data_IF_652263333213
#
_entry.id   IF_652263333213
#
_cell.length_a   1.000
_cell.length_b   1.000
_cell.length_c   1.000
_cell.angle_alpha   90.00
_cell.angle_beta   90.00
_cell.angle_gamma   90.00
#
_symmetry.space_group_name_H-M   'P 1'
#
loop_
_entity.id
_entity.type
_entity.pdbx_description
1 polymer ?
#
# COMPACT_ATOMS: atom_id res chain seq x y z
N UNK A 1 -4.38 21.38 -6.79
CA UNK A 1 -4.20 19.93 -6.73
C UNK A 1 -3.39 19.81 -6.36
N UNK A 2 -3.25 17.93 -6.08
CA UNK A 2 -1.52 17.32 -5.79
C UNK A 2 -2.24 16.19 -6.41
N UNK A 3 -1.75 15.71 -7.38
CA UNK A 3 -1.72 13.72 -7.62
C UNK A 3 -0.20 13.51 -6.69
N UNK A 4 -0.64 12.16 -6.17
CA UNK A 4 0.51 11.45 -5.13
C UNK A 4 0.67 10.18 -5.62
N UNK A 5 1.09 9.93 -6.83
CA UNK A 5 1.32 8.07 -7.33
C UNK A 5 2.67 7.84 -6.64
N UNK A 6 2.37 6.55 -6.14
CA UNK A 6 2.81 5.51 -5.29
C UNK A 6 2.89 4.41 -5.55
N UNK A 7 4.53 3.44 -5.78
CA UNK A 7 4.38 2.47 -5.77
C UNK A 7 4.95 1.44 -4.89
N UNK A 8 4.21 0.70 -4.61
CA UNK A 8 4.72 -0.47 -3.06
C UNK A 8 4.73 -1.83 -3.58
N UNK A 9 6.02 -2.51 -2.97
CA UNK A 9 5.55 -3.88 -3.32
C UNK A 9 5.88 -4.70 -1.76
N UNK A 10 5.02 -5.67 -2.24
CA UNK A 10 4.74 -6.62 -1.28
C UNK A 10 5.41 -7.98 -1.40
N UNK A 11 6.41 -8.43 -0.73
CA UNK A 11 6.59 -9.98 -0.36
C UNK A 11 5.89 -10.78 0.50
N UNK A 12 5.44 -11.71 0.07
CA UNK A 12 4.34 -12.44 0.74
C UNK A 12 4.32 -13.74 1.29
N UNK A 13 4.73 -14.35 2.43
CA UNK A 13 5.26 -15.65 3.05
C UNK A 13 3.66 -16.34 2.97
N UNK A 14 3.89 -17.71 2.77
CA UNK A 14 2.03 -17.72 3.16
C UNK A 14 2.46 -19.84 3.65
N UNK A 15 1.21 -20.22 3.74
CA UNK A 15 1.13 -21.89 4.66
C UNK A 15 1.62 -21.96 3.01
N UNK A 16 2.60 -23.01 3.22
CA UNK A 16 2.92 -23.80 2.21
C UNK A 16 1.82 -25.00 1.43
N UNK A 17 1.17 -25.38 2.06
CA UNK A 17 -0.11 -26.52 2.01
C UNK A 17 -1.41 -25.51 1.57
N UNK A 18 -1.32 -24.36 1.77
CA UNK A 18 -2.75 -23.90 1.24
C UNK A 18 -2.80 -23.52 -0.10
N UNK A 19 -3.42 -23.93 -0.90
CA UNK A 19 -4.13 -23.32 -2.39
C UNK A 19 -4.00 -21.98 -2.70
N UNK A 20 -4.95 -21.55 -1.73
CA UNK A 20 -5.14 -20.07 -1.33
C UNK A 20 -4.68 -19.20 -0.01
N UNK A 21 -4.64 -17.63 -0.55
CA UNK A 21 -4.52 -16.54 0.60
C UNK A 21 -5.06 -15.90 0.38
N UNK A 22 -5.24 -14.85 1.45
CA UNK A 22 -5.67 -13.35 1.44
C UNK A 22 -4.93 -12.83 2.17
N UNK A 23 -4.94 -11.48 1.54
CA UNK A 23 -4.82 -9.98 2.74
C UNK A 23 -5.65 -8.81 2.32
N UNK A 24 -5.91 -8.33 3.51
CA UNK A 24 -6.63 -7.12 3.89
C UNK A 24 -5.67 -6.06 4.58
N UNK A 25 -5.43 -5.03 3.16
CA UNK A 25 -4.32 -3.93 3.82
C UNK A 25 -5.50 -2.79 4.08
N UNK A 26 -4.82 -2.05 4.56
CA UNK A 26 -5.15 -0.56 5.15
C UNK A 26 -4.32 0.34 4.37
N UNK A 27 -4.31 1.16 3.11
CA UNK A 27 -3.45 2.05 2.58
C UNK A 27 -3.93 3.56 3.37
N UNK A 28 -2.52 4.34 3.94
CA UNK A 28 -2.63 5.57 4.50
C UNK A 28 -1.63 6.51 3.86
N UNK A 29 -2.48 7.62 3.06
CA UNK A 29 -1.60 8.74 2.95
C UNK A 29 -1.65 9.64 3.67
N UNK A 30 -0.29 10.06 4.20
CA UNK A 30 0.30 11.13 5.52
C UNK A 30 0.33 12.38 4.38
N UNK A 31 -0.15 13.77 5.23
CA UNK A 31 0.27 14.77 4.63
C UNK A 31 0.89 15.32 6.37
N UNK A 32 2.33 16.21 6.18
CA UNK A 32 2.91 16.19 7.53
C UNK A 32 2.57 15.77 8.89
N UNK A 33 2.59 14.11 8.74
CA UNK A 33 2.25 13.34 9.68
C UNK A 33 0.75 12.79 9.72
N UNK A 34 -0.28 13.86 9.26
CA UNK A 34 -1.42 14.09 9.38
C UNK A 34 -2.55 13.54 8.58
N UNK A 35 -3.03 11.83 8.35
CA UNK A 35 -4.01 11.59 7.49
C UNK A 35 -4.61 12.19 6.99
N UNK A 36 -4.64 11.85 5.62
CA UNK A 36 -5.37 12.78 4.35
C UNK A 36 -6.24 11.95 3.79
N UNK A 37 -5.84 10.84 3.55
CA UNK A 37 -6.64 9.65 2.97
C UNK A 37 -6.49 8.20 3.40
N UNK A 38 -7.59 7.36 3.26
CA UNK A 38 -7.20 6.12 3.89
C UNK A 38 -7.87 5.15 2.99
N UNK A 39 -7.65 4.21 2.72
CA UNK A 39 -8.35 3.02 1.26
C UNK A 39 -7.86 1.86 2.12
N UNK A 40 -8.79 1.35 1.80
CA UNK A 40 -8.62 -0.46 1.98
C UNK A 40 -8.64 -1.11 0.67
N UNK A 41 -7.75 -2.51 0.90
CA UNK A 41 -7.40 -3.46 -0.38
C UNK A 41 -7.44 -4.70 0.19
N UNK A 42 -8.42 -5.60 -0.55
CA UNK A 42 -8.65 -7.09 -0.35
C UNK A 42 -8.07 -7.43 -1.50
N UNK A 43 -6.99 -8.28 -1.25
CA UNK A 43 -6.21 -9.55 -1.70
C UNK A 43 -6.53 -10.77 -1.76
N UNK A 44 -6.88 -11.32 -2.78
CA UNK A 44 -7.13 -12.78 -2.70
C UNK A 44 -6.22 -13.27 -3.38
N UNK A 45 -5.54 -14.33 -3.32
CA UNK A 45 -4.45 -14.71 -4.30
C UNK A 45 -4.13 -16.31 -3.95
N UNK A 46 -3.17 -17.00 -4.63
CA UNK A 46 -3.38 -18.47 -4.84
C UNK A 46 -1.77 -18.42 -5.44
N UNK A 47 -0.83 -19.56 -4.41
CA UNK A 47 0.26 -20.44 -4.40
C UNK A 47 1.12 -19.89 -5.56
N UNK A 48 0.52 -20.10 -6.97
CA UNK A 48 1.10 -19.46 -8.21
C UNK A 48 1.22 -18.24 -8.25
N UNK A 49 0.07 -17.31 -7.69
CA UNK A 49 -0.28 -16.37 -8.25
C UNK A 49 0.46 -14.78 -8.00
N UNK A 50 2.25 -15.02 -7.33
CA UNK A 50 2.98 -14.68 -6.94
C UNK A 50 3.19 -14.22 -5.21
N UNK A 51 4.22 -14.96 -4.75
CA UNK A 51 4.72 -14.35 -3.35
C UNK A 51 5.12 -12.57 -3.73
N UNK A 52 5.39 -11.88 -4.94
CA UNK A 52 5.57 -10.57 -4.66
C UNK A 52 4.61 -9.70 -5.79
N UNK A 53 3.67 -9.12 -4.83
CA UNK A 53 3.08 -8.14 -5.52
C UNK A 53 3.50 -6.61 -5.70
N UNK A 54 3.43 -6.22 -6.59
CA UNK A 54 3.56 -4.52 -6.90
C UNK A 54 2.29 -3.41 -7.03
N UNK A 55 1.73 -3.17 -6.57
CA UNK A 55 0.55 -2.32 -6.06
C UNK A 55 0.72 -0.90 -6.38
N UNK A 56 0.32 -0.16 -7.38
CA UNK A 56 0.12 0.66 -7.49
C UNK A 56 -0.69 1.78 -7.37
N UNK A 57 -0.34 3.12 -6.55
CA UNK A 57 -1.66 3.14 -5.86
C UNK A 57 -1.37 5.00 -6.31
N UNK A 58 -2.58 5.77 -6.28
CA UNK A 58 -2.61 7.18 -6.57
C UNK A 58 -3.75 7.60 -5.33
N UNK A 59 -3.26 8.75 -4.93
CA UNK A 59 -3.93 9.58 -4.13
C UNK A 59 -4.17 10.77 -4.33
N UNK A 60 -5.21 11.76 -4.42
CA UNK A 60 -5.45 13.14 -5.13
C UNK A 60 -6.11 13.93 -3.17
N UNK A 61 -5.03 15.01 -3.37
CA UNK A 61 -5.21 15.60 -2.32
C UNK A 61 -5.58 17.27 -2.33
N UNK A 62 -5.79 18.03 -1.64
CA UNK A 62 -6.67 19.25 -1.79
C UNK A 62 -4.58 20.49 -1.03
N UNK A 63 -3.31 20.15 -1.12
CA UNK A 63 -2.38 20.80 -0.47
C UNK A 63 -2.15 21.83 -0.65
N UNK A 64 -2.14 23.22 0.44
CA UNK A 64 -1.88 24.45 0.61
C UNK A 64 -0.62 24.67 -0.75
N UNK A 65 -1.32 25.78 -1.37
CA UNK A 65 -0.67 26.43 -2.63
C UNK A 65 0.89 27.08 -2.56
N UNK A 66 1.42 27.16 -0.68
CA UNK A 66 2.75 27.45 -0.42
C UNK A 66 3.38 26.45 0.33
N UNK A 67 4.41 26.46 0.72
CA UNK A 67 5.03 25.53 1.81
C UNK A 67 5.75 24.45 1.41
N UNK A 68 6.58 23.81 2.26
CA UNK A 68 7.17 22.52 2.05
C UNK A 68 5.99 21.68 2.56
N UNK A 69 6.03 20.52 2.25
CA UNK A 69 4.77 19.43 1.78
C UNK A 69 5.67 18.58 2.21
N UNK A 70 5.38 17.39 3.12
CA UNK A 70 5.59 15.78 3.10
C UNK A 70 4.94 15.07 2.95
N UNK A 71 5.16 13.73 1.90
CA UNK A 71 4.02 12.79 1.69
C UNK A 71 4.70 11.64 2.40
N UNK A 72 3.66 10.79 3.08
CA UNK A 72 3.72 9.88 3.63
C UNK A 72 2.73 8.27 3.17
N UNK A 73 3.40 7.21 2.63
CA UNK A 73 2.25 6.50 2.53
C UNK A 73 2.76 5.17 3.18
N UNK A 74 1.71 5.15 4.17
CA UNK A 74 1.60 3.76 5.14
C UNK A 74 0.83 2.84 4.59
N UNK A 75 1.47 1.53 4.72
CA UNK A 75 0.70 0.25 4.64
C UNK A 75 0.42 -0.44 6.22
N UNK A 76 -0.87 -1.09 5.93
CA UNK A 76 -1.20 -1.79 7.87
C UNK A 76 -2.02 -2.82 6.86
N UNK A 77 -1.21 -4.23 7.81
CA UNK A 77 -2.15 -4.82 7.09
C UNK A 77 -3.12 -5.41 8.26
N UNK A 78 -4.42 -5.09 7.91
CA UNK A 78 -5.43 -5.50 8.60
C UNK A 78 -6.40 -6.45 8.97
N UNK A 79 -5.81 -7.49 8.15
CA UNK A 79 -6.42 -9.19 8.23
C UNK A 79 -5.68 -10.14 7.02
N UNK A 80 -5.64 -10.99 7.18
CA UNK A 80 -4.98 -12.08 6.84
C UNK A 80 -6.00 -13.60 6.89
N UNK A 81 -5.65 -14.41 5.78
CA UNK A 81 -5.56 -15.94 5.72
C UNK A 81 -4.84 -16.85 4.61
N UNK A 82 -3.95 -17.73 5.85
CA UNK A 82 -2.92 -18.36 5.05
C UNK A 82 -1.68 -17.68 5.00
N UNK A 83 -1.15 -16.68 6.00
CA UNK A 83 0.17 -15.44 5.24
C UNK A 83 0.39 -15.83 6.65
N UNK A 84 1.60 -16.00 6.78
CA UNK A 84 3.07 -16.34 7.55
C UNK A 84 3.60 -15.23 8.03
N UNK A 85 4.35 -14.06 7.14
CA UNK A 85 4.53 -12.69 6.65
C UNK A 85 4.31 -11.86 5.64
N UNK A 86 4.45 -10.86 5.52
CA UNK A 86 4.54 -9.68 4.81
C UNK A 86 5.44 -8.56 5.03
N UNK A 87 6.47 -8.91 3.98
CA UNK A 87 7.45 -7.93 3.91
C UNK A 87 7.39 -6.62 2.56
N UNK A 88 7.15 -5.41 3.23
CA UNK A 88 6.46 -4.07 2.58
C UNK A 88 7.87 -3.42 2.11
N UNK A 89 7.87 -3.09 0.73
CA UNK A 89 9.47 -2.10 -0.34
C UNK A 89 8.10 -1.04 -0.81
N UNK A 90 8.57 0.21 -0.15
CA UNK A 90 7.99 1.70 -0.93
C UNK A 90 9.12 1.76 -2.09
N UNK A 91 9.15 1.83 -2.90
CA UNK A 91 9.58 2.28 -4.23
C UNK A 91 9.76 3.39 -5.16
N UNK A 92 8.59 3.71 -4.96
CA UNK A 92 8.52 5.30 -5.34
C UNK A 92 7.62 6.29 -5.14
N UNK A 93 7.82 7.15 -4.43
CA UNK A 93 6.56 8.21 -4.33
C UNK A 93 6.79 9.82 -5.45
N UNK A 94 6.15 9.72 -6.46
CA UNK A 94 5.86 10.76 -6.92
C UNK A 94 4.91 12.03 -7.00
N UNK A 95 4.98 13.21 -6.81
CA UNK A 95 3.82 13.75 -6.92
C UNK A 95 3.91 14.99 -8.36
N UNK A 96 2.51 15.26 -8.55
CA UNK A 96 2.46 15.61 -9.63
C UNK A 96 1.52 17.28 -9.06
N UNK A 97 1.79 18.23 -8.97
CA UNK A 97 0.86 19.26 -9.43
C UNK A 97 0.73 20.34 -10.16
#
# INVERSE_FOLDING_TARGET
MIKVDSTVQLNISHEPLSPDFSLKLILTLKRDGITVSTETLELNLFYSGGQSLIIPLTFVDQAPSAGTITYDVVLTVAGSVNVTGVNVTNRAINMIG
#
